data_IF_007865481405
#
_entry.id   IF_007865481405
#
_cell.length_a   1.000
_cell.length_b   1.000
_cell.length_c   1.000
_cell.angle_alpha   90.00
_cell.angle_beta   90.00
_cell.angle_gamma   90.00
#
_symmetry.space_group_name_H-M   'P 1'
#
loop_
_entity.id
_entity.type
_entity.pdbx_description
1 polymer ?
#
# COMPACT_ATOMS: atom_id res chain seq x y z
N UNK A 1 -6.93 82.54 38.99
CA UNK A 1 -7.33 81.88 37.93
C UNK A 1 -7.46 79.80 38.48
N UNK A 2 -7.57 79.45 39.52
CA UNK A 2 -9.19 79.32 40.15
C UNK A 2 -9.94 78.06 39.12
N UNK A 3 -9.83 76.77 40.22
CA UNK A 3 -10.48 76.01 39.51
C UNK A 3 -10.27 74.31 39.42
N UNK A 4 -10.05 73.47 40.07
CA UNK A 4 -10.57 72.12 39.97
C UNK A 4 -12.09 71.39 40.22
N UNK A 5 -12.47 70.72 40.03
CA UNK A 5 -12.27 69.72 40.69
C UNK A 5 -12.54 67.97 40.01
N UNK A 6 -12.33 66.90 41.09
CA UNK A 6 -13.41 66.10 40.85
C UNK A 6 -13.62 64.73 40.27
N UNK A 7 -13.81 63.64 41.39
CA UNK A 7 -13.60 62.20 40.32
C UNK A 7 -15.16 62.01 40.05
N UNK A 8 -15.86 60.98 39.52
CA UNK A 8 -16.63 60.04 39.55
C UNK A 8 -16.61 59.01 38.94
N UNK A 9 -17.90 58.01 39.44
CA UNK A 9 -18.04 56.78 39.93
C UNK A 9 -18.31 55.63 39.20
N UNK A 10 -17.62 54.47 38.53
CA UNK A 10 -18.49 52.81 37.65
C UNK A 10 -20.19 53.20 38.09
N UNK A 11 -20.64 52.52 36.67
CA UNK A 11 -21.30 50.68 37.29
C UNK A 11 -21.12 50.16 36.31
N UNK A 12 -21.51 48.66 37.07
CA UNK A 12 -21.55 47.36 36.33
C UNK A 12 -22.88 47.23 36.47
N UNK A 13 -23.60 45.73 36.28
CA UNK A 13 -23.94 44.94 35.16
C UNK A 13 -25.37 45.01 34.66
N UNK A 14 -25.80 44.76 33.93
CA UNK A 14 -27.25 44.46 33.60
C UNK A 14 -27.38 42.64 32.95
N UNK A 15 -27.81 41.64 33.27
CA UNK A 15 -28.53 40.21 33.10
C UNK A 15 -30.15 40.55 32.73
N UNK A 16 -30.63 40.00 31.75
CA UNK A 16 -31.89 40.03 31.52
C UNK A 16 -32.68 39.04 30.51
N UNK A 17 -32.81 37.81 31.05
CA UNK A 17 -33.93 36.75 30.49
C UNK A 17 -34.99 37.45 30.32
N UNK A 18 -35.99 36.32 29.13
CA UNK A 18 -37.20 35.88 29.03
C UNK A 18 -38.04 36.37 28.01
N UNK A 19 -38.31 35.36 27.32
CA UNK A 19 -39.63 34.65 26.91
C UNK A 19 -40.37 35.11 25.71
N UNK A 20 -40.31 33.86 25.05
CA UNK A 20 -41.91 33.59 24.48
C UNK A 20 -42.32 34.02 23.06
N UNK A 21 -43.45 33.13 22.47
CA UNK A 21 -43.17 32.28 20.72
C UNK A 21 -44.73 32.95 20.28
N UNK A 22 -43.94 33.15 18.80
CA UNK A 22 -44.62 33.21 17.94
C UNK A 22 -44.37 32.51 16.77
N UNK A 23 -45.12 31.46 15.97
CA UNK A 23 -45.43 30.83 15.01
C UNK A 23 -45.80 31.69 13.83
N UNK A 24 -45.23 31.45 12.58
CA UNK A 24 -46.13 31.58 11.46
C UNK A 24 -45.15 31.79 9.84
N UNK A 25 -45.48 30.62 8.94
CA UNK A 25 -45.22 30.41 8.17
C UNK A 25 -43.75 30.30 7.00
N UNK A 26 -43.32 29.34 6.90
CA UNK A 26 -42.11 29.01 6.40
C UNK A 26 -41.78 29.10 4.80
N UNK A 27 -40.63 28.19 4.29
CA UNK A 27 -40.70 28.51 2.45
C UNK A 27 -40.32 27.04 2.33
N UNK A 28 -40.39 26.47 1.07
CA UNK A 28 -40.48 25.11 0.73
C UNK A 28 -39.47 23.74 1.03
N UNK A 29 -39.81 22.82 1.18
CA UNK A 29 -39.33 22.04 1.57
C UNK A 29 -38.22 21.06 -0.09
N UNK A 30 -37.38 21.33 -0.35
CA UNK A 30 -36.36 20.69 -1.39
C UNK A 30 -36.44 19.50 -0.33
N UNK A 31 -37.05 18.45 -1.11
CA UNK A 31 -36.93 17.16 -0.84
C UNK A 31 -35.71 16.42 -1.01
N UNK A 32 -34.94 16.38 -0.66
CA UNK A 32 -33.20 15.70 -0.22
C UNK A 32 -33.29 14.20 -0.65
N UNK A 33 -32.36 13.94 -1.21
CA UNK A 33 -31.99 12.84 -2.00
C UNK A 33 -32.38 11.78 -0.89
N UNK A 34 -32.76 10.45 -1.28
CA UNK A 34 -33.11 9.53 0.03
C UNK A 34 -31.89 9.16 0.65
N UNK A 35 -31.92 9.13 1.78
CA UNK A 35 -30.52 8.43 2.49
C UNK A 35 -30.22 6.59 2.09
N UNK A 36 -29.00 7.16 1.70
CA UNK A 36 -28.51 5.60 0.70
C UNK A 36 -28.19 4.60 2.07
N UNK A 37 -28.30 3.57 1.67
CA UNK A 37 -28.21 2.32 2.17
C UNK A 37 -27.45 2.28 3.27
N UNK A 38 -27.44 2.72 4.61
CA UNK A 38 -26.15 2.47 5.47
C UNK A 38 -25.84 0.63 5.56
N UNK A 39 -24.83 0.50 4.82
CA UNK A 39 -23.57 -0.96 4.84
C UNK A 39 -23.24 -0.64 6.03
N UNK A 40 -23.21 -1.33 6.89
CA UNK A 40 -22.56 -1.75 8.48
C UNK A 40 -21.70 -2.62 7.86
N UNK A 41 -20.49 -2.27 7.21
CA UNK A 41 -19.12 -2.40 7.54
C UNK A 41 -18.28 -3.00 8.74
N UNK A 42 -19.16 -3.76 9.47
CA UNK A 42 -18.62 -3.90 10.95
C UNK A 42 -16.73 -3.96 10.49
N UNK A 43 -16.59 -3.46 11.80
CA UNK A 43 -15.19 -3.28 11.98
C UNK A 43 -14.55 -5.05 12.27
N UNK A 44 -13.39 -5.40 11.46
CA UNK A 44 -12.93 -6.15 12.15
C UNK A 44 -12.04 -6.20 13.09
N UNK A 45 -12.26 -7.05 14.22
CA UNK A 45 -11.81 -6.86 15.44
C UNK A 45 -10.32 -7.93 15.55
N UNK A 46 -9.72 -6.49 15.60
CA UNK A 46 -8.11 -6.92 15.86
C UNK A 46 -7.59 -8.15 17.00
N UNK A 47 -8.05 -9.54 16.87
CA UNK A 47 -7.29 -10.60 17.14
C UNK A 47 -6.54 -11.60 16.73
N UNK A 48 -5.24 -11.23 16.16
CA UNK A 48 -4.22 -11.94 15.79
C UNK A 48 -3.58 -12.59 16.52
N UNK A 49 -4.01 -13.90 16.77
CA UNK A 49 -2.89 -14.81 17.62
C UNK A 49 -2.09 -15.08 17.06
N UNK A 50 -0.73 -14.92 17.41
CA UNK A 50 0.25 -15.26 17.01
C UNK A 50 0.52 -17.07 17.07
N UNK A 51 0.54 -17.32 15.68
CA UNK A 51 0.33 -18.63 15.57
C UNK A 51 1.84 -18.71 14.81
N UNK A 52 2.65 -19.37 15.50
CA UNK A 52 3.77 -19.69 15.75
C UNK A 52 4.04 -21.33 14.67
N UNK A 53 4.22 -21.57 13.57
CA UNK A 53 4.52 -22.85 12.88
C UNK A 53 5.24 -23.41 13.58
N UNK A 54 4.88 -24.36 14.78
CA UNK A 54 5.01 -26.25 14.84
C UNK A 54 4.70 -26.65 13.94
N UNK A 55 6.04 -27.51 13.27
CA UNK A 55 5.65 -29.16 12.58
C UNK A 55 5.69 -29.50 13.55
N UNK A 56 4.08 -30.01 13.71
CA UNK A 56 3.19 -31.57 14.04
C UNK A 56 2.73 -32.26 13.17
N UNK A 57 3.66 -33.10 12.75
CA UNK A 57 2.81 -34.44 12.43
C UNK A 57 1.77 -35.22 13.18
N UNK A 58 0.49 -35.28 12.77
CA UNK A 58 -0.25 -35.84 13.26
C UNK A 58 -1.53 -36.51 11.93
N UNK A 59 -1.30 -37.91 11.62
CA UNK A 59 -2.74 -37.90 10.87
C UNK A 59 -3.66 -38.18 11.30
N UNK A 60 -5.20 -38.14 10.92
CA UNK A 60 -6.18 -38.43 11.17
C UNK A 60 -7.11 -38.67 9.73
N UNK A 61 -7.09 -40.03 9.45
CA UNK A 61 -7.98 -40.24 8.02
C UNK A 61 -9.11 -40.80 8.68
N UNK A 62 -10.03 -39.87 7.70
CA UNK A 62 -11.41 -40.16 8.29
C UNK A 62 -12.28 -40.35 6.46
N UNK A 63 -12.33 -41.40 5.80
CA UNK A 63 -12.14 -41.48 4.52
C UNK A 63 -14.32 -41.80 4.60
N UNK A 64 -15.07 -40.87 4.32
CA UNK A 64 -16.51 -41.30 3.88
C UNK A 64 -16.20 -41.30 2.22
N UNK A 65 -16.49 -42.56 2.00
CA UNK A 65 -16.38 -42.97 0.20
C UNK A 65 -18.23 -43.09 0.35
N UNK A 66 -18.54 -42.38 -0.36
CA UNK A 66 -19.80 -42.63 -1.02
C UNK A 66 -19.23 -43.26 -2.71
N UNK A 67 -19.58 -44.47 -2.76
CA UNK A 67 -19.92 -45.08 -4.06
C UNK A 67 -20.94 -44.93 -5.11
N UNK A 68 -20.34 -44.25 -6.58
CA UNK A 68 -21.42 -44.20 -7.28
C UNK A 68 -20.29 -44.88 -8.37
N UNK A 69 -20.15 -45.53 -8.91
CA UNK A 69 -19.94 -46.33 -9.86
C UNK A 69 -19.54 -45.45 -11.79
N UNK A 70 -18.07 -45.41 -11.53
CA UNK A 70 -17.90 -45.15 -13.02
C UNK A 70 -16.46 -46.21 -13.58
N UNK A 71 -16.91 -46.90 -14.12
CA UNK A 71 -15.54 -47.89 -14.57
C UNK A 71 -14.48 -47.37 -14.85
N UNK A 72 -13.54 -48.38 -15.04
CA UNK A 72 -12.01 -48.23 -14.60
C UNK A 72 -10.86 -47.62 -15.61
N UNK A 73 -10.24 -46.29 -14.93
CA UNK A 73 -8.81 -46.11 -15.42
C UNK A 73 -7.88 -45.43 -14.06
N UNK A 74 -6.85 -45.96 -14.20
CA UNK A 74 -5.99 -45.81 -12.68
C UNK A 74 -6.27 -44.20 -12.53
N UNK A 75 -5.92 -43.88 -11.34
CA UNK A 75 -6.80 -42.30 -10.74
C UNK A 75 -5.78 -41.12 -11.69
N UNK A 76 -6.11 -40.61 -12.80
CA UNK A 76 -5.66 -39.90 -13.44
C UNK A 76 -5.09 -38.29 -13.28
N UNK A 77 -4.99 -38.30 -11.76
CA UNK A 77 -5.12 -37.15 -11.18
C UNK A 77 -3.60 -37.49 -10.70
N UNK A 78 -2.80 -37.75 -10.29
CA UNK A 78 -1.62 -37.66 -10.40
C UNK A 78 -0.47 -37.31 -11.06
N UNK A 79 -0.64 -37.98 -12.28
CA UNK A 79 -0.06 -37.94 -13.42
C UNK A 79 -0.17 -36.59 -14.28
N UNK A 80 -2.14 -36.36 -14.27
CA UNK A 80 -2.71 -35.03 -14.89
C UNK A 80 -1.84 -33.86 -13.73
N UNK A 81 -1.85 -34.12 -12.38
CA UNK A 81 -0.97 -32.43 -11.59
C UNK A 81 0.44 -32.21 -11.55
N UNK A 82 1.05 -33.68 -12.36
CA UNK A 82 2.25 -33.61 -12.63
C UNK A 82 2.74 -33.12 -13.84
N UNK A 83 1.99 -33.67 -14.70
CA UNK A 83 1.61 -32.79 -15.71
C UNK A 83 1.45 -31.19 -16.25
N UNK A 84 0.58 -31.26 -15.94
CA UNK A 84 0.01 -30.18 -15.22
C UNK A 84 1.20 -28.92 -15.08
N UNK A 85 1.35 -29.14 -13.97
CA UNK A 85 3.21 -28.72 -12.70
C UNK A 85 3.98 -28.12 -13.70
N UNK A 86 4.38 -29.78 -14.78
CA UNK A 86 5.49 -29.57 -15.31
C UNK A 86 5.17 -28.39 -16.49
N UNK A 87 3.96 -28.78 -17.21
CA UNK A 87 3.95 -27.26 -18.39
C UNK A 87 3.79 -25.89 -17.98
N UNK A 88 3.19 -26.05 -16.43
CA UNK A 88 3.05 -24.50 -15.84
C UNK A 88 4.31 -23.91 -15.33
N UNK A 89 5.44 -24.77 -14.83
CA UNK A 89 7.07 -24.52 -15.15
C UNK A 89 7.81 -23.70 -16.20
N UNK A 90 7.20 -24.36 -17.08
CA UNK A 90 7.66 -24.32 -18.47
C UNK A 90 7.20 -22.53 -18.72
N UNK A 91 5.95 -22.08 -18.12
CA UNK A 91 5.36 -20.60 -18.70
C UNK A 91 6.24 -19.86 -18.26
N UNK A 92 6.13 -18.52 -18.80
CA UNK A 92 7.54 -17.35 -18.91
C UNK A 92 5.88 -16.72 -17.78
N UNK A 93 4.83 -16.12 -18.02
CA UNK A 93 3.83 -15.58 -17.55
C UNK A 93 2.29 -16.12 -17.31
N UNK A 94 2.02 -15.71 -16.71
CA UNK A 94 0.28 -15.66 -15.99
C UNK A 94 0.05 -14.30 -15.77
N UNK A 95 -1.71 -14.61 -16.86
CA UNK A 95 -2.55 -13.77 -16.46
C UNK A 95 -3.28 -14.27 -15.59
N UNK A 96 -3.57 -13.51 -14.21
CA UNK A 96 -4.23 -14.30 -13.41
C UNK A 96 -5.60 -13.33 -13.07
N UNK A 97 -6.87 -13.67 -13.36
CA UNK A 97 -8.22 -12.69 -13.36
C UNK A 97 -9.31 -13.30 -12.58
N UNK A 98 -10.19 -12.76 -11.70
CA UNK A 98 -10.61 -12.88 -10.52
C UNK A 98 -10.97 -12.11 -9.75
N UNK A 99 -10.88 -12.68 -8.12
CA UNK A 99 -11.08 -11.87 -7.32
C UNK A 99 -10.03 -11.96 -6.03
N UNK A 100 -9.83 -11.01 -5.28
CA UNK A 100 -8.65 -11.19 -4.34
C UNK A 100 -9.69 -9.92 -3.49
N UNK A 101 -9.53 -9.95 -1.58
CA UNK A 101 -10.04 -9.23 -0.82
C UNK A 101 -11.33 -8.93 -0.94
N UNK A 102 -12.17 -9.62 -1.29
CA UNK A 102 -13.85 -10.04 -1.65
C UNK A 102 -13.69 -8.62 -3.31
N UNK A 103 -13.20 -8.01 -3.64
CA UNK A 103 -12.90 -7.38 -4.74
C UNK A 103 -12.65 -7.93 -6.38
N UNK A 104 -12.79 -7.26 -7.42
CA UNK A 104 -12.18 -7.95 -8.84
C UNK A 104 -10.61 -7.38 -7.99
N UNK A 105 -9.93 -8.48 -9.24
CA UNK A 105 -8.57 -8.34 -9.75
C UNK A 105 -7.99 -8.55 -10.44
N UNK A 106 -7.37 -8.31 -11.21
CA UNK A 106 -6.15 -8.70 -12.50
C UNK A 106 -5.04 -8.63 -12.39
N UNK A 107 -4.19 -9.96 -12.47
CA UNK A 107 -2.64 -9.41 -12.07
C UNK A 107 -2.21 -10.37 -13.18
N UNK A 108 -0.76 -9.90 -13.66
CA UNK A 108 0.55 -10.95 -14.26
C UNK A 108 1.50 -11.23 -13.41
N UNK A 109 1.82 -12.30 -13.34
CA UNK A 109 3.10 -12.55 -12.87
C UNK A 109 3.87 -13.32 -13.57
N UNK A 110 5.19 -13.21 -13.22
CA UNK A 110 6.32 -14.09 -14.19
C UNK A 110 6.68 -15.51 -13.48
N UNK A 111 7.44 -16.20 -14.23
CA UNK A 111 8.28 -17.39 -13.47
C UNK A 111 8.95 -17.07 -12.44
N UNK A 112 9.66 -15.98 -11.94
CA UNK A 112 10.35 -15.19 -10.92
C UNK A 112 9.72 -14.89 -9.86
N UNK A 113 8.40 -14.67 -9.62
CA UNK A 113 7.51 -13.90 -9.38
C UNK A 113 7.08 -12.45 -8.98
N UNK A 114 7.86 -11.89 -10.01
CA UNK A 114 7.71 -10.76 -10.46
C UNK A 114 6.08 -10.57 -10.59
N UNK A 115 5.54 -9.54 -9.71
CA UNK A 115 3.99 -9.03 -10.47
C UNK A 115 3.49 -7.83 -10.62
N UNK A 116 2.61 -7.34 -11.27
CA UNK A 116 2.25 -6.13 -11.64
C UNK A 116 0.70 -6.53 -11.96
N UNK A 117 -0.66 -5.48 -11.18
CA UNK A 117 -1.80 -5.39 -11.69
C UNK A 117 -2.40 -4.45 -11.34
N UNK A 118 -3.74 -4.62 -10.59
CA UNK A 118 -4.67 -4.20 -9.97
C UNK A 118 -5.89 -4.69 -9.65
N UNK A 119 -6.24 -4.46 -8.42
CA UNK A 119 -7.13 -4.69 -7.59
C UNK A 119 -8.47 -3.55 -6.89
N UNK A 120 -9.56 -4.15 -6.78
CA UNK A 120 -10.71 -3.46 -6.04
C UNK A 120 -10.58 -3.49 -4.72
N UNK A 121 -10.61 -2.40 -3.88
CA UNK A 121 -10.90 -2.51 -2.07
C UNK A 121 -11.71 -1.89 -1.51
N UNK A 122 -12.24 -1.79 -1.18
CA UNK A 122 -13.52 -1.11 -0.75
C UNK A 122 -14.45 -0.30 -1.76
N UNK A 123 -14.04 0.68 -1.91
CA UNK A 123 -14.28 1.80 -3.15
C UNK A 123 -13.26 2.39 -3.63
N UNK A 124 -12.10 1.41 -3.50
CA UNK A 124 -10.88 2.30 -4.64
C UNK A 124 -10.47 1.53 -5.54
N UNK A 125 -9.81 1.74 -6.54
CA UNK A 125 -8.89 0.89 -7.49
C UNK A 125 -7.33 1.16 -6.67
N UNK A 126 -6.74 -0.50 -6.60
CA UNK A 126 -5.50 0.15 -6.01
C UNK A 126 -4.42 -0.78 -7.02
N UNK A 127 -3.29 -0.21 -7.98
CA UNK A 127 -2.21 -1.16 -8.41
C UNK A 127 -1.47 -1.27 -7.58
N UNK A 128 -0.96 -2.40 -8.18
CA UNK A 128 0.07 -3.52 -7.29
C UNK A 128 1.13 -3.56 -8.35
N UNK A 129 2.55 -3.58 -7.43
CA UNK A 129 3.64 -3.73 -8.09
C UNK A 129 4.77 -4.97 -7.24
N UNK A 130 4.81 -5.79 -7.36
CA UNK A 130 5.84 -6.96 -6.38
C UNK A 130 7.11 -6.99 -7.68
N UNK A 131 8.27 -6.41 -6.95
CA UNK A 131 9.19 -6.62 -7.57
C UNK A 131 10.17 -6.53 -6.70
N UNK A 132 11.63 -7.60 -6.81
CA UNK A 132 12.97 -7.38 -5.84
C UNK A 132 12.40 -7.89 -4.53
N UNK A 133 11.17 -8.42 -4.27
CA UNK A 133 10.87 -8.99 -3.25
C UNK A 133 10.56 -8.04 -1.82
N UNK A 134 9.96 -7.05 -2.77
CA UNK A 134 8.70 -5.53 -2.49
C UNK A 134 7.47 -5.54 -2.75
N UNK A 135 6.85 -5.47 -2.24
CA UNK A 135 5.28 -4.90 -2.44
C UNK A 135 5.44 -3.28 -2.57
N UNK A 136 4.85 -2.54 -3.64
CA UNK A 136 4.45 -1.25 -3.76
C UNK A 136 2.65 -1.04 -3.90
N UNK A 137 2.12 -0.44 -3.82
CA UNK A 137 0.88 0.26 -3.42
C UNK A 137 0.90 1.79 -4.33
N UNK A 138 -0.36 1.88 -5.29
CA UNK A 138 -1.06 2.91 -5.73
C UNK A 138 -2.34 3.22 -5.16
N UNK A 139 -2.82 3.87 -4.65
CA UNK A 139 -4.49 4.15 -5.06
C UNK A 139 -4.93 5.46 -4.24
N UNK A 140 -5.62 5.66 -3.84
CA UNK A 140 -6.37 6.81 -3.59
C UNK A 140 -6.27 7.21 -1.77
N UNK A 141 -6.23 8.16 -1.41
CA UNK A 141 -6.76 8.39 0.15
C UNK A 141 -7.43 7.76 0.93
N UNK A 142 -8.73 6.63 0.18
CA UNK A 142 -9.66 6.41 0.82
C UNK A 142 -9.23 5.28 1.01
N UNK A 143 -8.58 4.36 -0.22
CA UNK A 143 -7.78 3.49 0.52
C UNK A 143 -7.37 3.41 2.01
N UNK A 144 -6.48 4.49 1.68
CA UNK A 144 -5.15 4.46 2.74
C UNK A 144 -6.23 4.41 4.27
N UNK A 145 -7.09 5.12 4.04
CA UNK A 145 -7.64 5.53 5.63
C UNK A 145 -8.53 4.37 5.48
N UNK A 146 -9.40 3.78 5.28
CA UNK A 146 -9.89 2.44 5.26
C UNK A 146 -8.85 1.17 5.67
N UNK A 147 -7.60 1.52 5.49
CA UNK A 147 -6.47 0.58 6.00
C UNK A 147 -5.73 0.93 7.08
N UNK A 148 -6.50 1.72 8.02
CA UNK A 148 -6.66 2.45 9.26
C UNK A 148 -5.05 3.59 9.01
N UNK A 149 -4.72 4.37 8.48
CA UNK A 149 -4.05 5.22 7.85
C UNK A 149 -4.36 6.64 8.43
N UNK A 150 -3.64 7.35 8.96
CA UNK A 150 -4.19 8.66 9.35
C UNK A 150 -4.47 9.23 8.30
N UNK A 151 -4.96 10.65 8.11
CA UNK A 151 -5.65 11.39 7.52
C UNK A 151 -4.28 12.34 6.43
N UNK A 152 -2.86 12.18 7.71
CA UNK A 152 -1.90 13.07 7.33
C UNK A 152 -1.11 11.71 6.35
N UNK A 153 -1.06 10.82 6.91
CA UNK A 153 -0.39 9.87 5.66
C UNK A 153 -0.94 9.42 4.60
N UNK A 154 -2.61 9.36 4.49
CA UNK A 154 -3.55 9.26 3.55
C UNK A 154 -3.47 10.44 2.29
N UNK A 155 -3.55 11.51 2.71
CA UNK A 155 -2.82 12.48 2.08
C UNK A 155 -1.90 12.64 1.18
N UNK A 156 -0.73 11.98 1.62
CA UNK A 156 0.70 12.26 1.14
C UNK A 156 1.11 10.85 0.11
N UNK A 157 -0.05 9.85 0.32
CA UNK A 157 0.11 8.53 -0.33
C UNK A 157 -1.12 8.37 -1.21
N UNK A 158 -2.17 9.48 -1.62
CA UNK A 158 -3.26 9.68 -2.17
C UNK A 158 -2.43 9.75 -3.96
N UNK A 159 -2.61 8.64 -4.64
CA UNK A 159 -2.18 8.54 -6.06
C UNK A 159 -0.72 8.20 -6.04
N UNK A 160 0.27 8.30 -5.50
CA UNK A 160 1.07 8.24 -5.02
C UNK A 160 2.04 6.62 -4.82
N UNK A 161 2.81 6.13 -6.05
CA UNK A 161 4.01 5.08 -5.46
C UNK A 161 3.90 5.11 -3.53
N UNK A 162 3.76 3.75 -3.30
CA UNK A 162 4.15 4.08 -1.49
C UNK A 162 4.54 2.30 -1.46
N UNK A 163 5.79 1.72 -0.50
CA UNK A 163 5.63 0.79 0.02
C UNK A 163 3.92 -0.02 0.66
N UNK A 164 3.80 -1.38 0.17
CA UNK A 164 2.98 -2.17 1.26
C UNK A 164 2.96 -1.73 2.12
N UNK A 165 2.06 -0.98 3.63
CA UNK A 165 2.00 -1.54 4.94
C UNK A 165 2.44 -3.17 5.30
N UNK A 166 3.00 -3.77 6.12
CA UNK A 166 3.05 -4.81 6.39
C UNK A 166 1.80 -5.51 6.81
N UNK A 167 0.79 -5.04 7.18
CA UNK A 167 -0.45 -5.49 6.95
C UNK A 167 -1.53 -5.81 6.04
N UNK A 168 -1.12 -4.58 5.14
CA UNK A 168 -2.17 -4.60 3.77
C UNK A 168 -1.81 -5.01 2.89
N UNK A 169 -1.48 -6.75 2.73
CA UNK A 169 -1.18 -7.42 2.09
C UNK A 169 -0.56 -8.48 2.20
N UNK A 170 -1.72 -9.74 2.29
CA UNK A 170 -2.15 -11.05 2.99
C UNK A 170 -1.37 -12.27 1.84
N UNK A 171 -1.46 -11.39 0.69
CA UNK A 171 -1.01 -12.53 -0.57
C UNK A 171 0.31 -12.52 -1.26
N UNK A 172 0.88 -12.96 -1.12
CA UNK A 172 2.07 -13.27 -1.85
C UNK A 172 2.00 -13.16 -3.16
N UNK A 173 2.03 -12.95 -4.39
CA UNK A 173 2.20 -12.89 -5.83
C UNK A 173 2.48 -13.67 -5.94
N UNK A 174 4.36 -14.10 -5.49
CA UNK A 174 5.16 -14.90 -5.97
C UNK A 174 4.66 -16.31 -5.90
N UNK A 175 4.32 -16.82 -4.64
CA UNK A 175 3.57 -17.37 -4.51
C UNK A 175 2.64 -18.33 -5.88
N UNK A 176 2.19 -17.35 -6.32
CA UNK A 176 1.10 -17.54 -7.63
C UNK A 176 2.00 -17.37 -8.83
N UNK A 177 3.08 -17.41 -8.94
CA UNK A 177 3.87 -17.73 -9.94
C UNK A 177 4.17 -19.33 -10.76
N UNK A 178 4.57 -19.29 -12.20
CA UNK A 178 3.75 -20.21 -13.04
C UNK A 178 5.05 -21.18 -11.96
N UNK A 179 6.11 -21.35 -11.52
CA UNK A 179 7.23 -21.45 -10.78
C UNK A 179 6.71 -22.30 -10.05
N UNK A 180 6.32 -21.58 -9.00
CA UNK A 180 5.33 -21.97 -7.41
C UNK A 180 4.54 -23.02 -7.56
N UNK A 181 3.69 -22.65 -8.41
CA UNK A 181 2.17 -23.40 -8.63
C UNK A 181 2.72 -24.71 -8.83
N UNK A 182 3.46 -24.64 -10.53
CA UNK A 182 3.89 -25.62 -11.19
C UNK A 182 4.65 -27.19 -10.13
N UNK A 183 5.17 -26.66 -9.01
CA UNK A 183 6.54 -26.71 -7.62
C UNK A 183 5.39 -27.69 -6.62
N UNK A 184 3.61 -26.98 -6.29
CA UNK A 184 3.54 -26.80 -5.07
C UNK A 184 2.43 -28.47 -5.85
N UNK A 185 1.85 -28.24 -7.44
CA UNK A 185 1.13 -29.26 -8.03
C UNK A 185 2.39 -30.21 -8.17
N UNK A 186 3.14 -30.73 -8.27
CA UNK A 186 3.97 -31.62 -8.13
C UNK A 186 4.09 -32.45 -6.97
N UNK A 187 4.59 -31.66 -5.76
CA UNK A 187 4.80 -32.20 -4.59
C UNK A 187 2.92 -32.24 -4.04
N UNK A 188 2.21 -31.79 -4.12
CA UNK A 188 0.95 -32.55 -3.61
C UNK A 188 -0.03 -33.03 -4.62
N UNK A 189 0.92 -33.79 -5.80
CA UNK A 189 -0.39 -34.68 -6.06
C UNK A 189 -0.14 -36.26 -5.85
N UNK A 190 0.76 -36.43 -4.96
CA UNK A 190 1.32 -37.72 -4.34
C UNK A 190 -0.14 -38.22 -3.10
N UNK A 191 -0.22 -36.85 -2.62
CA UNK A 191 -1.33 -37.43 -1.26
C UNK A 191 -2.42 -36.51 -0.69
N UNK A 192 -3.06 -36.24 -2.30
CA UNK A 192 -4.31 -35.58 -2.37
C UNK A 192 -5.53 -36.09 -2.41
N UNK A 193 -6.94 -36.54 -2.47
CA UNK A 193 -8.18 -36.39 -2.84
C UNK A 193 -8.74 -35.79 -4.02
N UNK A 194 -8.83 -36.51 -4.72
CA UNK A 194 -8.98 -36.10 -6.69
C UNK A 194 -10.27 -36.12 -6.29
N UNK A 195 -11.15 -34.96 -6.90
CA UNK A 195 -12.63 -34.78 -7.69
C UNK A 195 -12.64 -34.39 -8.87
N UNK A 196 -13.01 -35.49 -9.81
CA UNK A 196 -13.93 -34.79 -10.92
C UNK A 196 -14.98 -33.47 -11.26
N UNK A 197 -14.44 -32.58 -11.48
CA UNK A 197 -15.85 -31.40 -11.73
C UNK A 197 -15.94 -30.38 -13.43
N UNK A 198 -16.68 -30.09 -13.10
CA UNK A 198 -16.50 -29.12 -14.63
C UNK A 198 -16.60 -27.53 -13.80
N UNK A 199 -15.44 -27.21 -14.97
CA UNK A 199 -15.30 -25.82 -14.73
C UNK A 199 -15.61 -24.21 -16.01
N UNK A 200 -16.73 -23.74 -15.85
CA UNK A 200 -16.86 -22.93 -17.11
C UNK A 200 -17.20 -23.94 -17.88
N UNK A 201 -17.88 -25.06 -18.28
CA UNK A 201 -18.53 -26.05 -18.94
C UNK A 201 -17.26 -26.87 -19.52
N UNK A 202 -15.61 -26.73 -19.29
CA UNK A 202 -14.07 -27.57 -19.37
C UNK A 202 -14.35 -28.18 -17.98
N UNK A 203 -14.23 -30.06 -18.77
CA UNK A 203 -14.42 -30.99 -17.95
C UNK A 203 -13.12 -30.74 -17.09
N UNK A 204 -13.05 -30.84 -15.81
CA UNK A 204 -11.85 -30.12 -14.88
C UNK A 204 -11.45 -31.48 -13.40
N UNK A 205 -10.64 -31.42 -12.85
CA UNK A 205 -9.77 -31.88 -11.89
C UNK A 205 -9.81 -31.07 -10.80
N UNK A 206 -10.70 -30.97 -9.27
CA UNK A 206 -10.12 -30.62 -8.48
C UNK A 206 -9.40 -30.96 -7.65
N UNK A 207 -8.72 -30.46 -7.04
CA UNK A 207 -7.61 -30.66 -5.85
C UNK A 207 -7.58 -29.60 -5.19
N UNK A 208 -7.57 -30.18 -3.38
CA UNK A 208 -7.50 -29.53 -3.00
C UNK A 208 -6.31 -29.65 -1.39
N UNK A 209 -5.43 -28.82 -1.59
CA UNK A 209 -4.03 -28.71 -0.35
C UNK A 209 -4.60 -28.30 0.91
N UNK A 210 -3.59 -28.40 2.00
CA UNK A 210 -4.08 -27.42 3.06
C UNK A 210 -4.69 -25.73 2.76
N UNK A 211 -3.68 -25.32 1.76
CA UNK A 211 -3.83 -23.56 1.93
C UNK A 211 -4.46 -23.59 0.62
N UNK A 212 -5.06 -24.42 -1.03
CA UNK A 212 -5.18 -24.18 -1.70
C UNK A 212 -6.35 -24.96 -2.55
N UNK A 213 -7.10 -24.60 -3.61
CA UNK A 213 -7.82 -25.24 -4.47
C UNK A 213 -7.47 -25.74 -6.13
N UNK A 214 -7.16 -26.53 -6.69
CA UNK A 214 -6.59 -25.94 -7.73
C UNK A 214 -7.49 -26.63 -8.90
N UNK A 215 -8.14 -26.38 -10.00
CA UNK A 215 -8.71 -26.87 -11.38
C UNK A 215 -7.85 -26.73 -11.99
N UNK A 216 -7.78 -28.57 -12.48
CA UNK A 216 -6.76 -29.15 -13.53
C UNK A 216 -7.52 -29.73 -15.13
N UNK A 217 -7.38 -29.09 -15.86
CA UNK A 217 -8.30 -29.31 -17.27
C UNK A 217 -8.12 -30.77 -17.18
N UNK A 218 -9.49 -31.66 -17.49
CA UNK A 218 -9.35 -33.26 -18.13
C UNK A 218 -8.62 -33.44 -20.07
N UNK A 219 -7.64 -33.02 -20.17
CA UNK A 219 -7.04 -32.99 -21.68
C UNK A 219 -5.73 -33.52 -22.06
N UNK A 220 -5.37 -33.93 -23.08
CA UNK A 220 -4.16 -34.37 -23.23
C UNK A 220 -2.91 -33.58 -23.14
N UNK A 221 -2.77 -32.35 -23.05
CA UNK A 221 -2.19 -31.61 -22.50
C UNK A 221 -2.95 -30.81 -21.20
N UNK A 222 -2.87 -31.18 -20.25
CA UNK A 222 -3.58 -30.73 -18.51
C UNK A 222 -2.69 -29.66 -18.66
N UNK A 223 -3.56 -28.88 -18.08
CA UNK A 223 -3.25 -27.05 -17.60
C UNK A 223 -4.14 -26.72 -16.22
N UNK A 224 -3.51 -25.68 -15.46
CA UNK A 224 -4.35 -24.90 -14.34
C UNK A 224 -5.06 -24.13 -14.74
N UNK A 225 -6.51 -24.61 -14.48
CA UNK A 225 -7.87 -23.13 -15.05
C UNK A 225 -7.90 -22.13 -13.84
N UNK A 226 -7.92 -23.03 -13.00
CA UNK A 226 -7.83 -21.88 -11.61
C UNK A 226 -7.26 -22.11 -10.48
N UNK A 227 -6.89 -21.04 -9.47
CA UNK A 227 -6.29 -21.20 -8.46
C UNK A 227 -7.39 -20.64 -7.70
N UNK A 228 -7.47 -21.39 -6.39
CA UNK A 228 -8.73 -20.46 -5.25
C UNK A 228 -7.59 -20.35 -4.03
N UNK A 229 -8.00 -19.93 -2.78
CA UNK A 229 -7.20 -19.77 -1.66
C UNK A 229 -8.22 -19.16 -0.74
N UNK A 230 -7.48 -18.84 0.62
CA UNK A 230 -8.61 -17.98 1.49
C UNK A 230 -8.13 -16.45 1.36
N UNK A 231 -9.81 -16.05 0.99
CA UNK A 231 -9.32 -14.30 0.47
C UNK A 231 -9.29 -14.33 -0.91
N UNK A 232 -9.25 -15.35 -1.96
CA UNK A 232 -8.15 -14.78 -3.59
C UNK A 232 -9.21 -16.34 -4.11
N UNK A 233 -9.38 -15.95 -5.31
CA UNK A 233 -9.82 -16.68 -6.23
C UNK A 233 -9.36 -16.41 -8.13
N UNK A 234 -8.84 -16.80 -9.11
CA UNK A 234 -8.11 -16.44 -9.92
C UNK A 234 -8.27 -17.31 -10.81
N UNK A 235 -8.35 -17.22 -11.99
CA UNK A 235 -8.44 -17.91 -13.48
C UNK A 235 -7.01 -17.56 -13.88
N UNK A 236 -6.13 -18.84 -13.85
CA UNK A 236 -5.19 -18.81 -14.37
C UNK A 236 -4.91 -18.83 -16.48
N UNK A 237 -4.48 -18.10 -16.96
CA UNK A 237 -3.83 -18.36 -18.32
C UNK A 237 -2.20 -17.98 -18.48
N UNK A 238 -2.02 -18.94 -19.17
CA UNK A 238 -0.79 -18.71 -19.75
C UNK A 238 -0.56 -16.99 -20.98
N UNK A 239 0.29 -16.56 -20.35
CA UNK A 239 0.96 -15.49 -21.25
C UNK A 239 1.18 -15.73 -22.31
N UNK A 240 1.29 -15.14 -23.69
CA UNK A 240 2.15 -15.89 -24.51
C UNK A 240 3.26 -14.25 -24.96
N UNK A 241 4.25 -14.76 -25.71
CA UNK A 241 5.84 -14.26 -25.43
C UNK A 241 5.48 -13.01 -25.71
N UNK A 242 4.91 -12.30 -27.13
CA UNK A 242 4.36 -10.95 -26.98
C UNK A 242 3.90 -10.18 -26.06
N UNK A 243 3.03 -10.93 -25.25
CA UNK A 243 2.40 -10.07 -23.92
C UNK A 243 3.20 -9.91 -23.00
N UNK A 244 3.97 -10.58 -22.87
CA UNK A 244 5.22 -10.82 -21.85
C UNK A 244 6.02 -9.78 -21.96
N UNK A 245 6.94 -9.26 -23.20
CA UNK A 245 7.25 -8.33 -23.50
C UNK A 245 6.78 -6.76 -23.23
N UNK A 246 5.85 -6.96 -23.62
CA UNK A 246 4.48 -5.37 -23.28
C UNK A 246 4.51 -5.71 -21.88
N UNK A 247 4.70 -6.66 -21.43
CA UNK A 247 4.27 -6.63 -19.66
C UNK A 247 5.57 -5.87 -19.37
N UNK A 248 6.98 -6.69 -19.77
CA UNK A 248 8.66 -6.09 -19.19
C UNK A 248 8.37 -4.95 -19.57
N UNK A 249 7.84 -3.83 -20.95
CA UNK A 249 8.66 -3.01 -20.82
C UNK A 249 7.44 -2.27 -20.11
N UNK A 250 5.92 -2.20 -19.96
CA UNK A 250 5.58 -1.30 -19.13
C UNK A 250 5.85 -1.62 -17.47
N UNK A 251 6.35 -2.50 -17.32
CA UNK A 251 6.32 -2.70 -15.80
C UNK A 251 8.06 -1.77 -15.70
N UNK A 252 9.17 -1.77 -16.35
CA UNK A 252 10.54 -1.04 -16.56
C UNK A 252 9.74 0.27 -16.47
N UNK A 253 8.70 0.72 -16.97
CA UNK A 253 8.42 1.85 -17.02
C UNK A 253 8.06 2.55 -15.27
N UNK A 254 6.83 2.06 -15.57
CA UNK A 254 6.60 1.69 -13.68
C UNK A 254 7.18 1.58 -12.41
N UNK A 255 8.34 0.83 -12.98
CA UNK A 255 9.04 0.68 -12.04
C UNK A 255 10.50 2.32 -11.67
N UNK A 256 10.69 2.70 -12.81
CA UNK A 256 11.21 4.31 -12.75
C UNK A 256 10.11 4.92 -12.14
N UNK A 257 8.97 4.64 -12.01
CA UNK A 257 8.62 5.15 -11.31
C UNK A 257 8.58 5.65 -9.71
N UNK A 258 8.96 4.25 -9.50
CA UNK A 258 9.07 3.70 -7.70
C UNK A 258 10.26 4.38 -7.19
N UNK A 259 10.93 5.11 -7.49
CA UNK A 259 11.97 6.35 -7.42
C UNK A 259 11.02 7.08 -6.32
N UNK A 260 11.70 6.84 -5.18
CA UNK A 260 11.58 7.95 -4.35
C UNK A 260 9.58 7.49 -3.24
N UNK A 261 8.80 6.07 -3.84
CA UNK A 261 8.42 6.11 -3.41
C UNK A 261 7.90 6.03 -1.91
N UNK A 262 7.03 6.44 -1.05
CA UNK A 262 6.49 6.97 0.09
C UNK A 262 6.16 5.77 1.14
N UNK A 263 6.91 5.63 2.17
CA UNK A 263 6.72 4.47 3.06
C UNK A 263 6.01 5.03 4.43
N UNK A 264 4.50 4.36 4.03
CA UNK A 264 3.71 4.82 5.26
C UNK A 264 3.62 3.79 6.87
N UNK A 265 4.60 3.09 6.48
CA UNK A 265 5.04 2.08 7.91
C UNK A 265 5.84 3.16 8.86
N UNK A 266 6.90 4.06 8.38
CA UNK A 266 7.86 5.63 8.89
C UNK A 266 7.03 6.41 9.09
N UNK A 267 6.53 6.35 10.65
CA UNK A 267 6.02 7.52 10.87
C UNK A 267 7.34 8.78 11.52
N UNK A 268 7.19 9.86 11.71
CA UNK A 268 8.23 11.15 12.38
C UNK A 268 7.28 11.33 13.59
N UNK A 269 7.28 11.27 14.83
CA UNK A 269 6.51 11.25 15.92
C UNK A 269 7.06 13.02 15.98
N UNK A 270 6.17 13.95 16.88
CA UNK A 270 5.99 15.14 16.82
C UNK A 270 7.04 15.90 17.74
N UNK A 271 8.01 14.86 18.09
CA UNK A 271 9.34 15.51 18.73
C UNK A 271 10.99 14.81 18.13
N UNK A 272 10.33 15.84 16.87
CA UNK A 272 11.50 15.44 16.19
C UNK A 272 12.12 16.65 16.84
N UNK A 273 13.55 16.13 17.31
CA UNK A 273 14.71 17.37 18.62
C UNK A 273 14.41 18.81 17.82
N UNK A 274 14.49 19.12 18.96
CA UNK A 274 14.50 20.95 18.87
C UNK A 274 15.03 21.68 17.65
N UNK A 275 14.74 22.11 16.92
CA UNK A 275 15.43 22.63 15.62
C UNK A 275 16.07 23.92 16.10
N UNK A 276 17.34 23.72 16.05
CA UNK A 276 18.59 24.88 16.14
C UNK A 276 18.78 25.68 14.70
N UNK A 277 18.82 27.42 14.77
CA UNK A 277 19.12 28.41 13.37
C UNK A 277 20.71 27.81 13.83
N UNK A 278 20.95 27.91 12.27
CA UNK A 278 22.52 28.41 11.80
C UNK A 278 22.57 29.87 12.19
N UNK A 279 23.67 30.62 11.42
CA UNK A 279 23.54 32.04 11.53
C UNK A 279 22.65 32.69 10.30
N UNK A 280 21.41 33.42 10.52
CA UNK A 280 20.55 33.85 9.68
C UNK A 280 21.27 35.40 8.90
N UNK A 281 21.58 35.43 7.78
CA UNK A 281 22.06 36.39 7.36
C UNK A 281 21.43 37.01 6.33
N UNK A 282 21.47 38.02 5.41
CA UNK A 282 21.22 38.44 4.51
C UNK A 282 21.10 37.03 2.82
N UNK A 283 22.29 36.22 3.19
CA UNK A 283 22.69 35.57 1.97
C UNK A 283 21.83 34.13 2.47
N UNK A 284 20.93 33.89 3.32
CA UNK A 284 20.31 32.81 3.85
C UNK A 284 20.39 32.32 5.18
N UNK A 285 19.35 31.60 5.67
CA UNK A 285 19.45 30.95 6.87
C UNK A 285 19.15 29.12 6.95
N UNK A 286 19.85 28.49 7.53
CA UNK A 286 20.27 27.32 7.65
C UNK A 286 19.37 26.99 9.43
N UNK A 287 18.51 25.68 9.02
CA UNK A 287 17.85 25.12 10.11
C UNK A 287 18.38 23.31 10.03
N UNK A 288 18.67 23.22 11.34
CA UNK A 288 19.47 22.16 11.66
C UNK A 288 18.76 21.17 13.15
N UNK A 289 18.74 20.00 12.79
CA UNK A 289 18.36 19.29 14.72
C UNK A 289 18.39 17.83 13.40
N UNK A 290 17.56 16.91 14.62
CA UNK A 290 17.60 15.43 14.74
C UNK A 290 16.19 15.00 14.68
N UNK A 291 15.57 13.99 14.08
CA UNK A 291 15.03 13.15 13.81
C UNK A 291 15.18 11.95 14.36
N UNK A 292 13.96 11.27 15.24
CA UNK A 292 13.89 9.90 15.14
C UNK A 292 12.40 8.92 14.53
N UNK A 293 12.95 8.52 13.37
CA UNK A 293 11.90 7.42 12.46
C UNK A 293 11.24 6.87 13.72
N UNK A 294 9.53 6.59 13.76
CA UNK A 294 9.47 5.48 14.12
C UNK A 294 8.95 4.28 13.04
N UNK A 295 9.48 3.28 12.72
CA UNK A 295 9.05 2.33 11.41
C UNK A 295 8.77 1.35 12.39
N UNK A 296 7.41 0.70 11.88
CA UNK A 296 6.92 -0.48 12.05
C UNK A 296 7.05 -1.70 10.73
N UNK A 297 7.41 -3.17 11.53
CA UNK A 297 8.28 -4.03 10.63
C UNK A 297 9.28 -3.76 9.86
N UNK A 298 9.97 -3.04 10.50
CA UNK A 298 11.77 -2.45 9.81
C UNK A 298 11.97 -4.15 8.96
N UNK A 299 12.63 -4.16 8.22
CA UNK A 299 14.23 -3.12 8.13
C UNK A 299 14.44 -3.04 6.99
N UNK A 300 15.14 -1.74 6.35
CA UNK A 300 15.96 -1.19 5.38
C UNK A 300 16.66 0.12 5.50
N UNK A 301 17.76 0.85 4.77
CA UNK A 301 17.70 2.11 4.43
C UNK A 301 16.67 2.62 4.09
N UNK A 302 16.38 3.91 5.26
CA UNK A 302 14.91 4.75 4.61
C UNK A 302 15.96 5.82 3.85
N UNK A 303 15.03 6.25 3.27
CA UNK A 303 15.63 7.97 2.65
C UNK A 303 14.54 8.79 3.14
N UNK A 304 15.20 9.76 4.11
CA UNK A 304 14.10 10.74 4.89
C UNK A 304 14.30 11.73 4.21
N UNK A 305 13.33 12.46 3.61
CA UNK A 305 13.05 13.50 2.78
C UNK A 305 12.68 14.83 3.89
N UNK A 306 13.45 15.50 4.13
CA UNK A 306 13.43 16.75 5.28
C UNK A 306 13.01 18.45 4.02
N UNK A 307 11.70 18.81 4.83
CA UNK A 307 11.47 20.00 4.19
C UNK A 307 10.94 20.97 5.05
N UNK A 308 12.10 22.13 4.87
CA UNK A 308 11.93 23.39 6.08
C UNK A 308 10.90 24.29 5.32
N UNK A 309 9.87 24.54 6.07
CA UNK A 309 9.40 25.82 5.89
C UNK A 309 9.84 26.75 7.28
N UNK A 310 10.41 27.93 6.14
CA UNK A 310 10.74 29.07 6.94
C UNK A 310 9.30 30.46 7.06
N UNK A 311 9.00 30.59 8.30
CA UNK A 311 8.25 31.42 8.52
C UNK A 311 8.00 32.77 9.36
N UNK A 312 7.33 33.59 9.38
CA UNK A 312 7.52 35.37 9.47
C UNK A 312 6.78 35.00 11.21
N UNK A 313 6.67 35.87 11.87
CA UNK A 313 5.98 35.71 13.10
C UNK A 313 4.13 35.34 12.85
N UNK A 314 3.97 36.19 11.91
CA UNK A 314 2.88 35.94 11.30
C UNK A 314 1.96 34.49 10.94
N UNK A 315 2.85 34.16 10.72
CA UNK A 315 3.04 32.39 9.98
C UNK A 315 2.83 32.46 8.96
N UNK A 316 3.31 33.28 7.71
CA UNK A 316 3.65 33.70 6.37
C UNK A 316 4.93 33.20 5.84
N UNK A 317 4.66 32.00 4.95
CA UNK A 317 5.93 31.20 4.45
C UNK A 317 6.95 32.32 3.87
N UNK A 318 8.04 32.19 4.40
CA UNK A 318 9.28 33.20 3.76
C UNK A 318 9.70 32.37 2.84
N UNK A 319 10.34 31.31 3.05
CA UNK A 319 11.02 30.35 1.78
C UNK A 319 10.87 28.97 2.84
N UNK A 320 11.40 27.97 1.68
CA UNK A 320 11.34 26.54 1.79
C UNK A 320 12.86 26.06 1.26
N UNK A 321 12.79 25.24 2.07
CA UNK A 321 13.78 24.13 1.78
C UNK A 321 13.85 22.74 1.90
N UNK A 322 14.33 21.85 0.69
CA UNK A 322 14.35 20.68 1.03
C UNK A 322 15.76 19.91 0.91
N UNK A 323 15.85 18.99 1.87
CA UNK A 323 16.89 17.58 1.27
C UNK A 323 16.57 16.34 2.01
N UNK A 324 17.74 15.44 1.79
CA UNK A 324 17.13 13.93 1.47
C UNK A 324 18.38 13.52 2.04
N UNK A 325 18.31 12.18 2.91
CA UNK A 325 19.41 11.55 3.87
C UNK A 325 18.97 10.46 3.80
N UNK A 326 19.46 9.49 3.29
CA UNK A 326 19.72 8.17 3.66
C UNK A 326 20.42 7.96 4.92
N UNK A 327 19.72 7.05 5.72
CA UNK A 327 19.97 6.28 7.05
C UNK A 327 19.14 5.15 7.48
N UNK A 328 20.32 4.11 8.05
CA UNK A 328 19.93 3.33 8.78
C UNK A 328 20.21 3.05 10.71
N UNK A 329 20.82 4.98 10.53
CA UNK A 329 20.82 4.94 12.07
C UNK A 329 19.37 5.25 12.57
N UNK A 330 18.54 5.07 13.67
CA UNK A 330 17.91 5.57 14.77
C UNK A 330 17.75 7.00 14.21
N UNK A 331 18.55 7.57 14.96
CA UNK A 331 18.71 9.03 14.46
C UNK A 331 19.57 9.89 13.30
N UNK A 332 18.89 10.61 12.55
CA UNK A 332 18.83 11.11 11.12
C UNK A 332 19.20 12.43 11.67
N UNK A 333 20.33 13.18 11.84
CA UNK A 333 20.45 14.65 11.69
C UNK A 333 20.17 15.30 10.02
N UNK A 334 19.44 16.40 9.94
CA UNK A 334 18.99 17.18 9.20
C UNK A 334 19.36 18.54 9.34
N UNK A 335 20.19 19.21 8.05
CA UNK A 335 20.84 20.25 7.62
C UNK A 335 19.94 21.07 6.50
N UNK A 336 19.12 22.40 6.78
CA UNK A 336 18.62 23.00 5.30
C UNK A 336 18.70 24.01 5.27
N UNK A 337 19.34 24.57 3.96
CA UNK A 337 19.72 26.07 3.92
C UNK A 337 18.72 26.36 3.40
N UNK A 338 17.94 27.60 3.20
CA UNK A 338 17.36 28.47 2.15
C UNK A 338 18.08 29.82 2.27
N UNK A 339 17.86 30.33 0.81
CA UNK A 339 18.44 31.52 0.58
C UNK A 339 18.10 32.23 -0.92
N UNK A 340 18.60 32.70 -1.83
CA UNK A 340 17.85 33.48 -2.76
C UNK A 340 17.57 34.60 -2.58
N UNK A 341 16.37 35.26 -3.68
CA UNK A 341 16.32 37.08 -3.80
C UNK A 341 14.75 37.04 -2.88
N UNK A 342 13.99 36.04 -2.91
CA UNK A 342 12.79 35.76 -2.00
C UNK A 342 13.18 35.72 -0.28
N UNK A 343 13.81 35.66 -0.25
CA UNK A 343 14.79 35.25 1.80
C UNK A 343 15.53 36.62 1.56
N UNK A 344 16.04 37.21 1.05
CA UNK A 344 17.02 38.20 0.84
C UNK A 344 16.24 39.87 0.80
N UNK A 345 15.23 39.65 -0.14
CA UNK A 345 13.82 40.60 -0.25
C UNK A 345 13.19 40.87 0.96
N UNK A 346 12.59 39.86 1.90
CA UNK A 346 12.37 39.60 3.01
C UNK A 346 13.07 40.16 4.24
N UNK A 347 14.59 39.36 4.09
CA UNK A 347 15.85 39.61 5.47
C UNK A 347 15.55 41.26 5.17
N UNK A 348 15.85 42.68 4.20
CA UNK A 348 15.92 43.36 4.07
C UNK A 348 14.66 44.61 4.62
N UNK A 349 13.71 44.23 4.17
CA UNK A 349 12.37 44.55 4.51
C UNK A 349 12.07 44.45 6.25
N UNK A 350 12.64 43.75 7.04
CA UNK A 350 12.18 43.56 8.16
C UNK A 350 13.86 43.85 8.97
N UNK A 351 14.78 44.82 8.03
CA UNK A 351 15.86 45.20 8.81
C UNK A 351 17.13 43.98 9.47
N UNK A 352 16.74 42.49 9.17
CA UNK A 352 17.15 41.54 9.96
C UNK A 352 16.64 41.12 11.64
N UNK A 353 15.88 42.26 11.86
CA UNK A 353 15.20 42.22 13.22
C UNK A 353 14.37 41.43 13.63
N UNK A 354 13.23 40.82 12.64
CA UNK A 354 12.55 40.14 12.86
C UNK A 354 12.71 38.42 13.34
N UNK A 355 11.81 38.08 14.17
CA UNK A 355 11.94 36.47 14.57
C UNK A 355 11.50 35.66 13.54
N UNK A 356 12.52 34.36 12.95
CA UNK A 356 11.82 33.71 11.92
C UNK A 356 11.48 31.89 13.06
N UNK A 357 10.39 31.40 12.13
CA UNK A 357 10.38 30.30 13.06
C UNK A 357 10.16 29.08 11.83
N UNK A 358 11.57 27.44 11.94
CA UNK A 358 11.64 27.03 11.36
C UNK A 358 10.53 25.52 11.53
N UNK A 359 9.75 25.34 10.50
CA UNK A 359 9.03 24.19 10.38
C UNK A 359 9.29 23.13 9.74
N UNK A 360 9.98 22.41 10.07
CA UNK A 360 10.36 20.96 9.44
C UNK A 360 9.30 19.59 9.46
N UNK A 361 9.23 19.43 8.07
CA UNK A 361 8.28 18.40 8.04
C UNK A 361 9.29 17.35 7.55
N UNK A 362 9.12 15.83 7.77
CA UNK A 362 9.66 14.40 7.30
C UNK A 362 9.07 13.74 6.38
N UNK A 363 8.98 12.88 5.76
CA UNK A 363 8.77 11.49 4.93
C UNK A 363 9.86 10.92 4.48
N UNK A 364 8.98 9.47 4.90
CA UNK A 364 9.83 8.86 4.85
C UNK A 364 9.91 8.24 2.93
N UNK A 365 10.79 7.96 2.43
CA UNK A 365 11.01 7.44 1.48
C UNK A 365 11.74 6.35 0.73
N UNK A 366 11.85 5.56 0.12
CA UNK A 366 12.65 4.16 -0.47
C UNK A 366 12.60 4.38 -1.78
N UNK A 367 13.71 3.27 -2.38
CA UNK A 367 14.34 3.45 -3.79
C UNK A 367 15.22 4.68 -4.14
N UNK A 368 15.94 4.89 -4.15
CA UNK A 368 17.27 5.93 -4.80
C UNK A 368 17.33 5.33 -6.46
N UNK A 369 18.13 6.73 -7.07
CA UNK A 369 18.22 6.20 -8.75
C UNK A 369 18.94 5.04 -8.46
N UNK A 370 19.78 4.95 -7.71
CA UNK A 370 20.83 3.86 -8.03
C UNK A 370 19.69 2.50 -7.37
N UNK A 371 19.21 2.30 -6.58
CA UNK A 371 18.29 1.19 -6.15
C UNK A 371 16.88 0.84 -7.54
N UNK A 372 16.62 1.89 -8.17
CA UNK A 372 15.63 1.78 -9.21
C UNK A 372 16.63 1.51 -10.30
N UNK A 373 18.06 1.76 -10.75
CA UNK A 373 18.89 0.84 -11.78
C UNK A 373 18.89 -0.04 -11.61
N UNK A 374 19.21 -0.84 -10.09
CA UNK A 374 19.25 -2.19 -9.97
C UNK A 374 17.97 -2.80 -9.81
N UNK A 375 17.30 -2.94 -9.88
CA UNK A 375 15.92 -2.86 -10.16
C UNK A 375 15.44 -3.43 -11.69
N UNK A 376 15.63 -2.46 -12.43
CA UNK A 376 15.57 -2.64 -14.11
C UNK A 376 16.63 -3.71 -14.38
N UNK A 377 17.37 -3.32 -14.19
CA UNK A 377 18.97 -4.91 -14.32
C UNK A 377 18.27 -6.13 -14.04
N UNK A 378 17.54 -6.29 -12.98
CA UNK A 378 17.48 -7.23 -12.39
C UNK A 378 16.08 -7.42 -13.24
N UNK A 379 14.69 -7.11 -13.40
CA UNK A 379 14.29 -6.74 -14.66
C UNK A 379 14.92 -7.13 -16.02
N UNK A 380 15.69 -6.71 -16.61
CA UNK A 380 16.06 -6.72 -18.24
C UNK A 380 16.63 -8.47 -17.76
N UNK A 381 17.21 -9.03 -16.76
CA UNK A 381 17.78 -10.28 -16.69
C UNK A 381 16.64 -11.04 -16.48
N UNK A 382 15.54 -11.01 -15.77
CA UNK A 382 14.60 -11.57 -15.67
C UNK A 382 13.51 -11.78 -17.02
N UNK A 383 13.45 -11.08 -17.92
CA UNK A 383 12.86 -10.80 -19.56
C UNK A 383 13.74 -11.70 -20.57
N UNK A 384 15.20 -12.13 -19.70
CA UNK A 384 15.79 -12.88 -20.78
C UNK A 384 16.10 -14.22 -20.21
N UNK A 385 15.79 -14.75 -19.12
CA UNK A 385 15.44 -16.03 -18.46
C UNK A 385 13.96 -16.49 -18.76
N UNK A 386 12.96 -16.02 -18.45
CA UNK A 386 11.74 -16.31 -18.49
C UNK A 386 11.15 -16.53 -19.68
#
# INVERSE_FOLDING_TARGET
MGGGPADDQEPRPGSGDGGGPRDLAGPAVLEGPPPAPSYDIGAPSSKRRAVALVLALAALVAVVIAVAGVTGDDPPSVKTAHEAGRNLTKTAALALNGTYAGGHAMFTVTRAGTARGSYTAGAGQVARIDVGGRTYLKADSRFWKASGRSSAVAARADGAWTTAPYDAVELSLGDLSPSRLGQNLREAADDLPVRRTTLNGVKAIRLTTAGSTYFLSRSESPRVLRVQGDGFSFDVTPLPSSATDIFFSTLRKEAGDLEGAYDPDVSFPRTAGRTHFGTCRMSGCTAEGRVEPDARGGRGPIQVVTTVDFRAPTGAVISRCSDSATSTKPRIAFSCRTGGTRWASWYRSHHGRSGVRAYPRFGATVNSAEDVSHLLTLLAREQQTG
#
